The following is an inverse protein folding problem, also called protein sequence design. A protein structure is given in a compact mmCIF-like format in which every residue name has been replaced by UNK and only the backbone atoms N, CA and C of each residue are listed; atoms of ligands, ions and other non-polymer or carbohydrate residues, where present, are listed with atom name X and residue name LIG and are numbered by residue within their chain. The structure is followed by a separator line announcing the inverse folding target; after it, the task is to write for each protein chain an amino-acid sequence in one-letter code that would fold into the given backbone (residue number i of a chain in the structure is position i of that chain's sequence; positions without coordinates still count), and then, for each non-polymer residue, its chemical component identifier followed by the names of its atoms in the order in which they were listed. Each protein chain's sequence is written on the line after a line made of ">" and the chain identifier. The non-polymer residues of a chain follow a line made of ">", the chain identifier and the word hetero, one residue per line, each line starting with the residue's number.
data_IF_018028749475
#
_entry.id   IF_018028749475
#
_cell.length_a   1.000
_cell.length_b   1.000
_cell.length_c   1.000
_cell.angle_alpha   90.00
_cell.angle_beta   90.00
_cell.angle_gamma   90.00
#
_symmetry.space_group_name_H-M   'P 1'
#
loop_
_entity.id
_entity.type
_entity.pdbx_description
1 polymer ?
#
# COMPACT_ATOMS: atom_id res chain seq x y z
N UNK A 1 -16.83 10.59 4.46
CA UNK A 1 -15.85 9.94 5.23
C UNK A 1 -14.64 10.35 4.21
N UNK A 2 -13.82 11.01 4.64
CA UNK A 2 -12.34 11.27 4.02
C UNK A 2 -11.51 9.82 3.79
N UNK A 3 -11.01 9.98 2.43
CA UNK A 3 -10.10 9.03 1.93
C UNK A 3 -8.16 9.85 2.06
N UNK A 4 -6.92 9.60 2.39
CA UNK A 4 -6.03 9.84 2.40
C UNK A 4 -4.89 9.14 2.00
N UNK A 5 -3.72 9.39 1.57
CA UNK A 5 -2.65 8.72 1.77
C UNK A 5 -1.40 9.69 2.17
N UNK A 6 -0.37 9.27 3.14
CA UNK A 6 0.80 9.86 2.83
C UNK A 6 1.78 8.85 2.61
N UNK A 7 2.92 9.17 1.64
CA UNK A 7 3.77 8.18 1.49
C UNK A 7 4.99 8.89 1.30
N UNK A 8 6.00 8.14 1.41
CA UNK A 8 7.77 8.52 0.63
C UNK A 8 7.90 7.27 -0.14
N UNK A 9 8.36 7.79 -1.11
CA UNK A 9 8.91 6.64 -2.46
C UNK A 9 10.32 7.21 -2.88
N UNK A 10 11.09 6.16 -4.05
CA UNK A 10 12.23 6.54 -4.81
C UNK A 10 12.27 7.90 -5.43
N UNK A 11 11.42 8.51 -5.36
CA UNK A 11 11.30 9.72 -6.25
C UNK A 11 11.73 10.61 -5.42
N UNK A 12 10.46 10.47 -4.50
CA UNK A 12 10.86 12.00 -3.47
C UNK A 12 11.41 11.91 -2.26
N UNK A 13 12.36 10.89 -1.93
CA UNK A 13 13.48 10.27 -0.57
C UNK A 13 14.19 9.64 -1.27
N UNK A 14 15.53 9.94 -0.55
CA UNK A 14 16.85 9.36 -0.28
C UNK A 14 16.76 7.64 -0.18
N UNK A 15 17.67 7.00 -0.71
CA UNK A 15 17.34 5.34 0.13
C UNK A 15 17.96 5.51 1.61
N UNK A 16 18.79 6.48 2.13
CA UNK A 16 18.56 6.18 3.19
C UNK A 16 17.74 6.77 4.26
N UNK A 17 17.03 7.99 3.77
CA UNK A 17 15.79 8.13 4.51
C UNK A 17 14.98 7.08 4.50
N UNK A 18 14.74 6.12 3.08
CA UNK A 18 13.50 5.38 3.20
C UNK A 18 13.70 3.89 4.50
N UNK A 19 14.98 3.78 4.18
CA UNK A 19 15.55 3.20 4.96
C UNK A 19 15.32 2.98 6.34
N UNK A 20 14.63 4.35 6.91
CA UNK A 20 14.13 4.48 8.65
C UNK A 20 12.79 4.26 8.63
N UNK A 21 12.46 4.40 7.48
CA UNK A 21 10.74 4.18 7.68
C UNK A 21 10.17 2.69 6.65
N UNK A 22 10.99 1.67 6.75
CA UNK A 22 11.23 0.17 6.56
C UNK A 22 10.42 -0.35 7.99
N UNK A 23 9.47 -0.92 7.99
CA UNK A 23 8.53 -1.38 8.43
C UNK A 23 8.44 -3.02 8.33
N UNK A 24 8.98 -3.67 8.82
CA UNK A 24 8.81 -5.07 8.82
C UNK A 24 7.70 -5.54 9.32
N UNK A 25 7.27 -6.81 8.32
CA UNK A 25 5.97 -7.46 8.74
C UNK A 25 5.63 -7.43 9.94
N UNK A 26 6.46 -8.44 11.00
CA UNK A 26 6.20 -8.93 12.48
C UNK A 26 5.65 -7.21 13.39
N UNK A 27 6.17 -5.91 12.79
CA UNK A 27 5.99 -5.43 13.40
C UNK A 27 4.39 -3.98 12.91
N UNK A 28 4.05 -4.39 11.88
CA UNK A 28 2.89 -3.98 11.43
C UNK A 28 2.05 -3.62 11.81
N UNK A 29 1.69 -4.94 12.96
CA UNK A 29 0.53 -4.42 13.64
C UNK A 29 0.16 -3.85 15.03
N UNK A 30 1.36 -3.58 15.77
CA UNK A 30 1.53 -2.84 16.57
C UNK A 30 1.71 -1.60 16.48
N UNK A 31 2.56 -1.35 15.21
CA UNK A 31 2.40 0.08 14.36
C UNK A 31 1.15 1.19 13.92
N UNK A 32 0.48 -0.16 13.55
CA UNK A 32 -0.93 0.64 13.07
C UNK A 32 -1.75 0.30 14.32
N UNK A 33 -1.77 -0.20 15.66
CA UNK A 33 -1.93 0.16 16.33
C UNK A 33 -2.10 1.45 17.45
N UNK A 34 -0.98 1.16 17.13
CA UNK A 34 0.04 2.94 17.22
C UNK A 34 -0.45 3.66 16.97
N UNK A 35 -0.32 4.21 15.37
CA UNK A 35 -1.25 4.80 14.14
C UNK A 35 -2.84 5.55 14.77
N UNK A 36 -3.51 4.67 14.92
CA UNK A 36 -4.39 4.60 14.93
C UNK A 36 -4.85 5.28 15.85
N UNK A 37 -4.50 4.50 17.74
CA UNK A 37 -4.45 5.44 18.72
C UNK A 37 -4.13 6.63 18.39
N UNK A 38 -3.39 7.21 17.97
CA UNK A 38 -2.96 8.63 18.10
C UNK A 38 -4.01 9.54 17.27
N UNK A 39 -4.40 9.27 15.90
CA UNK A 39 -4.91 9.40 15.19
C UNK A 39 -6.70 9.46 15.91
N UNK A 40 -6.73 8.70 16.78
CA UNK A 40 -8.31 8.67 17.45
C UNK A 40 -8.25 9.43 18.50
N UNK A 41 -7.55 10.22 19.00
CA UNK A 41 -7.46 11.22 19.62
C UNK A 41 -8.07 12.47 19.10
N UNK A 42 -8.02 12.53 17.56
CA UNK A 42 -8.23 13.48 16.71
C UNK A 42 -9.43 13.73 16.04
N UNK A 43 -10.35 12.51 16.17
CA UNK A 43 -11.43 11.67 15.09
C UNK A 43 -12.18 11.39 15.69
N UNK A 44 -13.85 11.47 15.41
CA UNK A 44 -15.15 11.40 16.20
C UNK A 44 -14.96 9.65 16.17
N UNK A 45 -14.44 8.85 15.49
CA UNK A 45 -14.63 7.53 15.36
C UNK A 45 -12.78 6.95 14.60
N UNK A 46 -12.45 6.08 15.96
CA UNK A 46 -11.24 5.72 15.18
C UNK A 46 -11.02 5.52 13.82
N UNK A 47 -9.99 5.68 12.93
CA UNK A 47 -9.71 5.38 11.54
C UNK A 47 -9.56 4.23 11.15
N UNK A 48 -9.78 3.81 9.77
CA UNK A 48 -9.01 2.56 9.44
C UNK A 48 -8.15 3.08 9.02
N UNK A 49 -6.79 2.39 8.93
CA UNK A 49 -5.24 2.17 8.57
C UNK A 49 -4.92 1.18 7.44
N UNK A 50 -4.38 1.34 6.76
CA UNK A 50 -3.47 0.40 6.19
C UNK A 50 -1.57 1.05 6.15
N UNK A 51 -0.65 -0.05 6.08
CA UNK A 51 0.89 0.36 5.79
C UNK A 51 1.40 -0.77 4.81
N UNK A 52 1.57 0.34 3.63
CA UNK A 52 2.67 -0.55 2.32
C UNK A 52 3.82 -0.18 2.83
N UNK A 53 4.66 -1.19 2.99
CA UNK A 53 6.52 -0.69 3.44
C UNK A 53 6.73 -1.83 2.02
N UNK A 54 8.30 -1.34 1.50
CA UNK A 54 8.40 -2.29 0.64
C UNK A 54 9.99 -1.59 0.15
N UNK A 55 10.89 -2.10 -0.12
CA UNK A 55 12.36 -1.08 -0.55
C UNK A 55 12.01 -0.39 -1.30
N UNK A 56 10.99 0.16 -2.38
CA UNK A 56 10.98 1.60 -2.56
C UNK A 56 9.64 2.69 -2.51
N UNK A 57 9.04 2.13 -1.16
CA UNK A 57 8.13 2.99 -0.67
C UNK A 57 7.71 2.61 0.55
N UNK A 58 7.16 3.20 1.28
CA UNK A 58 6.11 3.37 2.53
C UNK A 58 5.32 4.32 2.77
N UNK A 59 3.91 4.10 2.28
CA UNK A 59 2.94 4.94 2.50
C UNK A 59 1.84 4.24 3.53
N UNK A 60 1.21 5.17 3.80
CA UNK A 60 0.05 4.66 5.21
C UNK A 60 -0.89 5.84 4.38
N UNK A 61 -2.14 4.45 4.26
CA UNK A 61 -3.56 4.82 3.85
C UNK A 61 -4.19 4.69 4.94
N UNK A 62 -5.27 6.12 4.97
CA UNK A 62 -5.75 6.16 6.22
C UNK A 62 -7.40 6.50 5.57
N UNK A 63 -8.45 6.22 6.28
CA UNK A 63 -10.01 6.96 6.16
C UNK A 63 -10.41 6.75 7.13
N UNK A 64 -11.52 8.00 7.66
CA UNK A 64 -12.04 8.55 8.90
C UNK A 64 -13.23 9.76 8.62
N UNK A 65 -13.37 10.21 9.22
CA UNK A 65 -14.87 10.92 8.98
C UNK A 65 -14.44 12.42 8.71
N UNK A 66 -13.40 12.84 9.17
CA UNK A 66 -12.26 14.17 8.77
C UNK A 66 -10.93 13.52 8.44
N UNK A 67 -9.99 14.31 7.21
CA UNK A 67 -8.73 14.25 6.91
C UNK A 67 -8.11 14.32 8.49
N UNK A 68 -7.27 13.85 8.63
CA UNK A 68 -6.37 13.74 9.66
C UNK A 68 -4.50 14.05 8.85
N UNK A 69 -4.55 14.63 7.76
CA UNK A 69 -3.26 14.73 7.18
C UNK A 69 -2.01 14.73 8.57
N UNK A 70 -1.45 16.10 8.63
CA UNK A 70 -0.83 17.03 9.45
C UNK A 70 -0.75 15.91 10.75
N UNK A 71 -1.55 15.44 11.09
CA UNK A 71 -0.97 14.03 12.42
C UNK A 71 -0.80 13.02 11.56
N UNK A 72 -0.92 12.67 10.59
CA UNK A 72 -0.50 11.50 10.02
C UNK A 72 0.93 11.83 9.70
N UNK A 73 1.25 13.08 9.15
CA UNK A 73 2.83 13.46 9.13
C UNK A 73 3.99 13.42 9.90
N UNK A 74 2.85 13.93 11.42
CA UNK A 74 3.87 14.71 12.28
C UNK A 74 3.93 12.80 13.00
N UNK A 75 3.04 11.56 12.97
CA UNK A 75 3.00 10.55 13.47
C UNK A 75 4.26 9.72 12.74
N UNK A 76 4.54 9.38 12.01
CA UNK A 76 5.30 9.04 11.38
C UNK A 76 7.07 9.35 10.69
N UNK A 77 6.62 11.04 11.13
CA UNK A 77 7.95 11.47 11.72
C UNK A 77 8.59 11.11 13.06
N UNK A 78 8.06 10.97 13.95
CA UNK A 78 7.97 10.43 15.39
C UNK A 78 8.43 8.96 15.15
N UNK A 79 7.76 8.09 14.49
CA UNK A 79 8.29 6.59 14.11
C UNK A 79 9.58 6.57 13.36
N UNK A 80 9.90 7.39 12.95
CA UNK A 80 11.15 7.30 12.07
C UNK A 80 11.99 8.05 12.57
N UNK A 81 11.80 8.63 13.85
CA UNK A 81 12.87 9.60 14.68
C UNK A 81 13.30 10.83 13.79
N UNK A 82 12.45 11.39 12.79
CA UNK A 82 12.72 12.61 11.68
C UNK A 82 11.87 13.52 12.34
N UNK A 83 12.32 15.30 12.05
CA UNK A 83 11.54 16.23 12.41
C UNK A 83 10.21 16.32 11.02
N UNK A 84 9.36 16.77 11.64
CA UNK A 84 7.84 16.70 10.41
C UNK A 84 8.27 17.83 9.33
N UNK A 85 9.38 18.66 9.70
CA UNK A 85 9.45 19.60 8.91
C UNK A 85 10.58 19.01 7.56
N UNK A 86 11.59 18.25 7.82
CA UNK A 86 12.42 17.57 7.25
C UNK A 86 11.92 15.99 6.61
N UNK A 87 10.21 15.60 6.90
CA UNK A 87 9.98 14.66 6.45
C UNK A 87 9.28 15.21 5.30
N UNK A 88 8.40 16.43 5.40
CA UNK A 88 7.49 17.02 4.66
C UNK A 88 8.61 17.07 3.55
N UNK A 89 9.37 17.60 2.96
CA UNK A 89 10.13 17.57 1.60
C UNK A 89 10.41 16.84 1.02
N UNK A 90 10.23 15.30 1.77
CA UNK A 90 10.43 13.84 1.00
C UNK A 90 9.23 13.31 1.48
N UNK A 91 8.07 13.48 1.44
CA UNK A 91 6.45 13.12 1.45
C UNK A 91 5.45 13.52 0.83
N UNK A 92 4.81 13.14 0.01
CA UNK A 92 3.61 13.12 -1.21
C UNK A 92 2.09 13.30 -0.01
N UNK A 93 0.98 13.73 -0.44
CA UNK A 93 -0.15 13.87 0.10
C UNK A 93 -1.09 13.61 -0.98
N UNK A 94 -1.78 12.88 -0.19
CA UNK A 94 -3.04 12.95 -1.82
C UNK A 94 -4.17 12.63 -0.96
N UNK A 95 -5.32 13.08 -1.24
CA UNK A 95 -6.56 12.52 -0.94
C UNK A 95 -7.81 12.51 -1.61
N UNK A 96 -8.81 11.60 -1.25
CA UNK A 96 -9.86 11.21 -1.98
C UNK A 96 -9.72 10.66 -3.21
N UNK A 97 -10.05 11.56 -4.36
CA UNK A 97 -9.87 10.61 -5.97
C UNK A 97 -8.29 10.60 -5.86
N UNK A 98 -7.82 11.37 -5.18
CA UNK A 98 -5.71 10.93 -5.71
C UNK A 98 -5.60 10.26 -4.97
N UNK A 99 -5.85 10.13 -3.90
CA UNK A 99 -5.42 8.61 -3.12
C UNK A 99 -5.70 7.36 -3.85
N UNK A 100 -6.87 7.34 -4.46
CA UNK A 100 -7.57 6.10 -4.86
C UNK A 100 -6.69 6.14 -6.40
N UNK A 101 -6.32 7.08 -7.21
CA UNK A 101 -6.04 7.19 -8.55
C UNK A 101 -4.15 6.46 -7.57
N UNK A 102 -3.87 6.67 -6.67
CA UNK A 102 -2.30 6.67 -6.53
C UNK A 102 -2.15 4.98 -6.19
N UNK A 103 -3.43 4.70 -5.40
CA UNK A 103 -3.61 3.12 -5.00
C UNK A 103 -3.50 1.86 -6.00
N UNK A 104 -4.36 2.81 -7.24
CA UNK A 104 -4.33 2.10 -8.23
C UNK A 104 -3.50 1.88 -9.15
N UNK A 105 -2.68 3.13 -9.22
CA UNK A 105 -1.53 3.43 -9.90
C UNK A 105 0.25 2.36 -9.67
N UNK A 106 0.30 2.23 -8.44
CA UNK A 106 0.64 1.72 -7.48
C UNK A 106 0.73 -0.10 -7.96
N UNK A 107 -0.68 -0.19 -7.25
CA UNK A 107 -1.03 -1.99 -7.88
C UNK A 107 -1.04 -2.53 -8.89
N UNK A 108 -1.31 -1.85 -9.79
CA UNK A 108 -0.80 -1.91 -11.36
C UNK A 108 0.57 -1.33 -12.06
N UNK A 109 1.68 -1.17 -11.15
CA UNK A 109 2.74 -1.14 -11.72
C UNK A 109 3.23 -0.06 -11.86
N UNK A 110 2.41 0.98 -12.07
CA UNK A 110 2.82 2.39 -13.20
C UNK A 110 3.47 3.14 -12.13
N UNK A 111 2.96 3.61 -10.86
CA UNK A 111 4.12 4.10 -9.58
C UNK A 111 4.89 3.24 -9.69
N UNK A 112 5.98 2.64 -10.14
CA UNK A 112 6.73 0.99 -9.53
C UNK A 112 8.13 1.86 -10.22
N UNK A 113 9.26 1.80 -9.90
CA UNK A 113 10.48 1.91 -10.48
C UNK A 113 10.54 1.05 -11.35
N UNK A 114 10.31 -0.02 -11.68
CA UNK A 114 10.08 -0.69 -12.85
C UNK A 114 8.35 -0.95 -13.60
N UNK A 115 7.92 -0.09 -14.85
CA UNK A 115 7.27 -0.05 -14.68
C UNK A 115 6.66 -1.32 -15.30
N UNK A 116 5.27 -1.70 -14.51
CA UNK A 116 4.67 -3.29 -14.56
C UNK A 116 5.36 -3.85 -14.26
N UNK A 117 5.91 -3.82 -12.65
CA UNK A 117 6.42 -4.90 -11.78
C UNK A 117 5.02 -5.57 -11.26
N UNK A 118 5.24 -6.94 -11.09
CA UNK A 118 4.18 -7.46 -10.68
C UNK A 118 4.42 -7.39 -9.20
N UNK A 119 5.31 -7.94 -8.59
CA UNK A 119 5.55 -8.27 -7.05
C UNK A 119 4.39 -6.73 -6.35
N UNK A 120 4.89 -5.56 -6.63
CA UNK A 120 3.96 -4.53 -5.83
C UNK A 120 2.45 -5.00 -5.70
N UNK A 121 1.59 -5.60 -6.45
CA UNK A 121 0.35 -6.01 -6.04
C UNK A 121 -0.18 -7.21 -4.84
N UNK A 122 1.10 -7.69 -5.08
CA UNK A 122 1.40 -8.85 -3.88
C UNK A 122 1.41 -8.28 -2.47
N UNK A 123 2.70 -7.71 -2.51
CA UNK A 123 2.99 -6.71 -1.36
C UNK A 123 2.23 -5.96 -1.27
N UNK A 124 1.58 -4.87 -1.48
CA UNK A 124 -0.18 -4.47 -1.34
C UNK A 124 -1.03 -5.59 -1.07
N UNK A 125 -1.27 -6.63 -1.40
CA UNK A 125 -2.74 -7.06 -1.09
C UNK A 125 -2.23 -7.98 0.33
N UNK A 126 -0.57 -8.80 0.55
CA UNK A 126 -0.05 -8.90 2.38
C UNK A 126 -0.01 -7.52 3.30
N UNK A 127 -0.08 -6.58 2.39
CA UNK A 127 -0.34 -4.99 3.51
C UNK A 127 -1.27 -5.20 4.08
N UNK A 128 -2.42 -5.35 2.90
CA UNK A 128 -3.99 -5.37 3.42
C UNK A 128 -4.84 -5.88 4.32
N UNK A 129 -3.97 -7.81 4.05
CA UNK A 129 -4.36 -8.57 4.74
C UNK A 129 -3.87 -8.08 6.57
N UNK A 130 -2.81 -7.84 6.07
CA UNK A 130 -1.86 -7.62 7.58
C UNK A 130 -2.87 -6.53 8.31
N UNK A 131 -3.53 -5.41 8.15
CA UNK A 131 -4.47 -4.28 7.89
C UNK A 131 -5.67 -5.57 8.89
N UNK A 132 -6.19 -6.37 7.99
CA UNK A 132 -7.44 -6.71 8.16
C UNK A 132 -7.26 -7.36 9.25
N UNK A 133 -6.08 -8.78 9.40
CA UNK A 133 -5.79 -9.29 10.41
C UNK A 133 -5.44 -8.37 12.14
N UNK A 134 -4.99 -7.10 12.04
CA UNK A 134 -4.91 -6.03 12.96
C UNK A 134 -6.34 -5.49 13.44
N UNK A 135 -7.39 -6.05 12.88
CA UNK A 135 -8.38 -5.00 12.94
C UNK A 135 -8.30 -3.43 12.48
N UNK A 136 -7.77 -2.89 11.81
CA UNK A 136 -6.97 -1.94 11.08
C UNK A 136 -8.14 -1.22 9.98
N UNK A 137 -8.64 -2.50 9.11
CA UNK A 137 -9.73 -2.19 7.65
C UNK A 137 -10.63 -1.82 8.59
N UNK A 138 -11.20 -0.75 7.85
CA UNK A 138 -12.72 -1.08 7.94
C UNK A 138 -13.83 -0.99 6.21
N UNK A 139 -15.04 -0.79 6.35
CA UNK A 139 -15.71 -0.71 4.66
C UNK A 139 -14.59 0.30 3.50
N UNK A 140 -14.72 1.89 4.28
CA UNK A 140 -13.47 2.34 3.39
C UNK A 140 -12.60 2.04 2.65
N UNK A 141 -11.69 1.49 3.01
CA UNK A 141 -9.71 0.94 2.91
C UNK A 141 -10.41 -0.21 1.99
N UNK A 142 -11.31 -1.24 3.50
CA UNK A 142 -11.66 -2.27 2.23
C UNK A 142 -11.90 -2.04 1.13
N UNK A 143 -13.04 -1.42 0.60
CA UNK A 143 -13.87 -1.18 -0.58
C UNK A 143 -12.71 -0.66 -1.34
N UNK A 144 -11.96 0.59 -0.87
CA UNK A 144 -10.99 0.82 -2.03
C UNK A 144 -9.80 -0.19 -2.49
N UNK A 145 -9.50 -0.89 -1.74
CA UNK A 145 -8.61 -1.74 -2.07
C UNK A 145 -9.11 -3.22 -3.11
N UNK A 146 -10.10 -3.47 -2.45
CA UNK A 146 -10.72 -4.73 -3.48
C UNK A 146 -10.94 -3.73 -5.11
N UNK A 147 -11.02 -2.35 -5.22
CA UNK A 147 -11.18 -1.55 -6.68
C UNK A 147 -10.07 -1.95 -7.16
N UNK A 148 -8.89 -1.37 -6.04
CA UNK A 148 -7.61 -1.73 -6.72
C UNK A 148 -7.21 -2.82 -7.53
N UNK A 149 -7.38 -4.18 -6.50
CA UNK A 149 -6.89 -5.22 -6.89
C UNK A 149 -7.69 -5.61 -8.64
N UNK A 150 -9.26 -5.09 -8.23
CA UNK A 150 -9.67 -5.36 -9.83
C UNK A 150 -8.98 -4.31 -10.64
N UNK A 151 -8.84 -3.31 -10.69
CA UNK A 151 -8.30 -2.17 -11.71
C UNK A 151 -6.97 -3.05 -12.24
N UNK A 152 -6.09 -3.73 -10.76
CA UNK A 152 -4.58 -3.62 -10.95
C UNK A 152 -4.52 -4.93 -11.81
N UNK A 153 -5.72 -6.28 -12.10
CA UNK A 153 -5.91 -6.87 -12.97
C UNK A 153 -6.60 -6.82 -14.22
N UNK A 154 -6.89 -5.81 -14.18
CA UNK A 154 -7.48 -5.35 -15.50
C UNK A 154 -6.41 -4.74 -16.73
N UNK A 155 -5.92 -3.60 -15.93
CA UNK A 155 -4.73 -3.23 -16.96
C UNK A 155 -3.82 -3.77 -17.19
N UNK A 156 -3.16 -4.95 -16.51
CA UNK A 156 -2.54 -6.15 -16.83
C UNK A 156 -2.88 -6.72 -17.71
N UNK A 157 -3.90 -7.14 -18.04
CA UNK A 157 -4.57 -8.22 -18.80
C UNK A 157 -4.58 -7.38 -20.12
N UNK A 158 -5.39 -5.77 -20.38
CA UNK A 158 -5.51 -5.14 -21.20
C UNK A 158 -4.83 -4.93 -21.94
N UNK A 159 -3.58 -4.11 -21.09
CA UNK A 159 -2.27 -3.52 -21.75
C UNK A 159 -0.99 -4.15 -21.44
N UNK A 160 0.11 -3.65 -22.62
CA UNK A 160 1.43 -4.22 -22.46
C UNK A 160 1.62 -4.12 -21.45
N UNK A 161 1.16 -3.55 -20.31
CA UNK A 161 2.34 -3.03 -19.10
C UNK A 161 2.57 -4.16 -18.23
N UNK A 162 2.06 -5.57 -18.53
CA UNK A 162 2.25 -6.86 -17.80
C UNK A 162 3.10 -7.80 -18.43
N UNK A 163 3.44 -7.46 -19.87
CA UNK A 163 3.60 -8.35 -20.70
C UNK A 163 5.63 -8.22 -20.61
N UNK A 164 5.52 -7.23 -20.21
CA UNK A 164 7.55 -6.70 -20.71
C UNK A 164 8.06 -6.19 -19.30
N UNK A 165 7.96 -6.83 -17.89
CA UNK A 165 8.63 -6.02 -17.33
C UNK A 165 10.21 -6.27 -17.09
N UNK A 166 10.78 -5.43 -17.34
CA UNK A 166 12.43 -5.73 -17.15
C UNK A 166 12.51 -5.62 -15.85
N UNK A 167 12.64 -6.62 -14.91
CA UNK A 167 13.04 -6.53 -13.66
C UNK A 167 14.21 -6.08 -13.31
N UNK A 168 14.31 -5.79 -11.78
CA UNK A 168 15.48 -5.53 -11.34
C UNK A 168 16.86 -6.60 -11.62
N UNK A 169 16.18 -8.06 -10.97
CA UNK A 169 16.82 -8.94 -11.43
C UNK A 169 17.62 -8.60 -12.99
N UNK A 170 16.43 -8.37 -14.39
CA UNK A 170 17.30 -8.25 -15.38
C UNK A 170 18.51 -7.08 -15.80
N UNK A 171 17.86 -5.93 -14.57
CA UNK A 171 19.12 -5.01 -14.76
C UNK A 171 20.24 -5.37 -14.04
N UNK A 172 20.81 -6.26 -13.49
CA UNK A 172 21.72 -6.93 -12.50
C UNK A 172 22.57 -7.05 -13.43
N UNK A 173 21.90 -8.46 -13.94
CA UNK A 173 22.71 -9.10 -15.38
C UNK A 173 23.31 -7.87 -16.36
N UNK A 174 22.38 -7.36 -16.68
CA UNK A 174 22.48 -6.34 -17.93
C UNK A 174 23.72 -5.27 -17.46
N UNK A 175 23.49 -5.07 -16.10
CA UNK A 175 24.82 -4.02 -15.80
C UNK A 175 26.23 -4.90 -15.61
N UNK A 176 26.43 -6.38 -15.03
CA UNK A 176 27.17 -7.74 -14.72
C UNK A 176 27.78 -7.58 -16.63
N UNK A 177 26.97 -7.50 -17.19
CA UNK A 177 27.24 -8.05 -18.69
C UNK A 177 28.04 -6.76 -19.32
N UNK A 178 28.34 -5.53 -18.81
CA UNK A 178 28.75 -4.28 -19.13
C UNK A 178 30.25 -4.52 -18.61
N UNK A 179 30.55 -4.76 -17.46
CA UNK A 179 31.71 -5.35 -16.55
C UNK A 179 32.36 -6.26 -17.19
N UNK A 180 31.87 -7.42 -17.57
CA UNK A 180 32.68 -8.83 -17.47
C UNK A 180 31.87 -9.05 -18.88
N UNK A 181 32.92 -9.48 -20.03
CA UNK A 181 32.65 -9.66 -21.47
C UNK A 181 32.15 -11.31 -21.54
N UNK A 182 32.75 -12.44 -20.57
CA UNK A 182 32.14 -13.44 -20.58
C UNK A 182 31.40 -13.55 -19.28
N UNK A 183 29.98 -13.89 -18.91
CA UNK A 183 29.58 -14.19 -17.56
C UNK A 183 29.98 -15.54 -17.00
N UNK A 184 30.06 -16.19 -18.12
CA UNK A 184 30.19 -17.88 -17.42
C UNK A 184 31.60 -17.67 -16.80
N UNK A 185 32.68 -16.77 -17.65
CA UNK A 185 33.85 -17.06 -16.23
C UNK A 185 33.72 -16.49 -14.61
N UNK A 186 32.76 -16.22 -14.81
CA UNK A 186 32.57 -15.36 -13.50
C UNK A 186 32.18 -16.39 -12.54
N UNK A 187 32.74 -15.93 -11.16
CA UNK A 187 31.66 -16.55 -9.63
C UNK A 187 31.09 -15.85 -9.09
N UNK A 188 29.48 -16.08 -9.09
CA UNK A 188 28.69 -15.22 -8.43
C UNK A 188 27.95 -15.77 -6.90
N UNK A 189 28.36 -14.67 -5.88
CA UNK A 189 27.73 -14.92 -4.98
C UNK A 189 26.05 -14.44 -4.55
N UNK A 190 25.39 -14.64 -3.88
CA UNK A 190 23.84 -14.61 -3.93
C UNK A 190 23.78 -14.36 -2.03
N UNK A 191 23.67 -13.14 -1.85
CA UNK A 191 23.30 -12.82 -0.03
C UNK A 191 21.79 -12.83 0.33
N UNK A 192 21.89 -13.78 0.47
CA UNK A 192 19.65 -14.11 1.06
C UNK A 192 19.10 -14.95 0.16
N UNK A 193 18.24 -15.55 0.88
CA UNK A 193 17.96 -16.77 0.27
C UNK A 193 16.03 -16.16 0.06
N UNK A 194 16.05 -14.49 -0.39
CA UNK A 194 14.38 -14.21 -0.48
C UNK A 194 13.94 -14.27 -1.64
N UNK A 195 12.25 -14.14 -2.27
CA UNK A 195 12.05 -13.99 -3.59
C UNK A 195 12.60 -13.14 -4.53
N UNK A 196 13.29 -12.14 -4.31
CA UNK A 196 13.93 -11.43 -5.07
C UNK A 196 15.02 -11.82 -5.55
N UNK A 197 16.21 -12.29 -4.41
CA UNK A 197 17.11 -13.25 -4.81
C UNK A 197 17.03 -14.45 -5.79
N UNK A 198 15.84 -15.10 -5.52
CA UNK A 198 15.52 -15.67 -6.45
C UNK A 198 15.31 -15.66 -7.46
N UNK A 199 14.71 -14.45 -8.04
CA UNK A 199 14.67 -14.11 -8.99
C UNK A 199 15.78 -13.83 -9.74
N UNK A 200 16.78 -13.09 -9.07
CA UNK A 200 18.59 -12.82 -9.88
C UNK A 200 18.97 -13.54 -9.64
N UNK A 201 19.35 -15.11 -9.01
CA UNK A 201 19.64 -16.42 -9.02
C UNK A 201 19.24 -17.11 -10.60
N UNK A 202 17.54 -16.83 -10.85
CA UNK A 202 17.14 -17.09 -12.21
C UNK A 202 17.76 -16.40 -13.48
N UNK A 203 17.56 -14.87 -13.29
CA UNK A 203 18.15 -14.58 -14.15
C UNK A 203 19.86 -14.92 -14.42
N UNK A 204 20.58 -15.08 -13.59
CA UNK A 204 21.95 -15.06 -13.76
C UNK A 204 22.34 -16.73 -14.22
N UNK A 205 21.57 -17.79 -13.86
CA UNK A 205 21.31 -18.98 -13.98
C UNK A 205 21.16 -19.01 -15.50
N UNK A 206 20.14 -18.24 -16.42
CA UNK A 206 19.99 -18.16 -17.81
C UNK A 206 21.32 -17.62 -18.46
N UNK A 207 22.70 -17.04 -18.01
CA UNK A 207 23.64 -16.79 -18.54
C UNK A 207 25.35 -17.90 -17.93
N UNK A 208 24.35 -19.05 -16.91
CA UNK A 208 25.62 -20.15 -16.45
C UNK A 208 27.09 -19.76 -16.22
N UNK A 209 27.02 -18.41 -15.10
CA UNK A 209 28.19 -18.14 -14.92
C UNK A 209 29.25 -19.66 -14.24
N UNK A 210 30.58 -19.58 -14.15
CA UNK A 210 31.28 -20.43 -13.80
C UNK A 210 30.61 -21.00 -12.21
N UNK A 211 30.46 -20.36 -11.12
CA UNK A 211 30.06 -21.20 -9.92
C UNK A 211 28.81 -20.09 -9.53
N UNK A 212 27.43 -20.76 -9.38
CA UNK A 212 26.91 -19.63 -8.14
C UNK A 212 26.93 -20.19 -6.75
N UNK A 213 27.06 -19.48 -5.64
CA UNK A 213 26.66 -19.65 -4.48
C UNK A 213 25.69 -18.86 -4.37
N UNK A 214 24.79 -19.21 -2.77
CA UNK A 214 24.22 -18.84 -2.13
C UNK A 214 24.59 -18.47 -0.72
N UNK A 215 24.97 -17.53 0.01
CA UNK A 215 25.14 -17.36 1.49
C UNK A 215 23.80 -16.98 2.03
N UNK A 216 23.57 -17.80 2.90
CA UNK A 216 21.95 -17.50 3.95
C UNK A 216 22.38 -17.93 5.34
N UNK A 217 21.58 -17.22 6.42
CA UNK A 217 21.76 -17.40 7.85
C UNK A 217 20.95 -18.61 7.95
N UNK A 218 19.71 -18.96 7.53
CA UNK A 218 19.23 -20.27 7.69
C UNK A 218 19.79 -21.23 5.99
N UNK A 219 20.26 -22.18 6.83
CA UNK A 219 21.33 -23.49 5.48
C UNK A 219 19.89 -24.26 4.65
N UNK A 220 19.20 -24.39 5.59
CA UNK A 220 17.42 -24.95 4.63
C UNK A 220 17.08 -23.99 3.50
N UNK A 221 17.17 -23.10 3.99
CA UNK A 221 16.17 -21.76 3.13
C UNK A 221 16.91 -21.70 1.75
N UNK A 222 19.06 -22.18 1.98
CA UNK A 222 19.84 -21.77 1.07
C UNK A 222 19.76 -22.73 -0.13
N UNK A 223 19.79 -24.00 0.56
CA UNK A 223 19.92 -25.45 0.06
C UNK A 223 18.98 -25.96 -0.62
N UNK A 224 17.28 -24.98 -0.55
CA UNK A 224 16.13 -25.00 -1.44
C UNK A 224 16.64 -24.49 -2.85
N UNK A 225 17.26 -23.46 -2.54
CA UNK A 225 17.15 -22.40 -3.76
C UNK A 225 18.48 -23.09 -4.30
N UNK A 226 19.75 -23.32 -3.67
CA UNK A 226 20.57 -23.98 -4.32
C UNK A 226 20.38 -25.08 -5.52
N UNK A 227 19.63 -26.15 -4.90
CA UNK A 227 19.45 -27.31 -5.49
C UNK A 227 19.01 -26.84 -6.91
N UNK A 228 17.63 -25.92 -6.96
CA UNK A 228 16.80 -25.69 -8.12
C UNK A 228 17.39 -25.09 -9.49
N UNK A 229 18.91 -24.68 -9.03
CA UNK A 229 20.02 -23.74 -9.93
C UNK A 229 20.95 -24.37 -9.78
N UNK A 230 21.91 -25.46 -9.43
CA UNK A 230 22.44 -26.05 -9.38
C UNK A 230 23.88 -25.33 -8.58
N UNK A 231 23.24 -24.54 -7.59
CA UNK A 231 24.18 -23.50 -7.10
C UNK A 231 24.47 -24.40 -5.76
N UNK A 232 25.97 -23.87 -5.16
CA UNK A 232 26.06 -24.06 -3.49
C UNK A 232 25.84 -23.15 -2.71
N UNK A 233 26.02 -23.82 -1.63
CA UNK A 233 25.23 -23.21 -0.01
C UNK A 233 26.74 -23.08 0.39
N UNK A 234 26.42 -21.52 1.18
CA UNK A 234 27.63 -21.55 2.24
C UNK A 234 26.54 -20.86 3.24
N UNK A 235 27.32 -21.15 4.85
CA UNK A 235 26.77 -20.32 5.77
C UNK A 235 27.46 -18.40 5.67
N UNK A 236 26.36 -17.96 6.36
CA UNK A 236 26.21 -16.51 6.01
C UNK A 236 27.71 -16.05 6.75
N UNK A 237 28.00 -16.59 7.84
CA UNK A 237 29.04 -16.27 8.98
C UNK A 237 30.63 -16.64 8.13
N UNK A 238 30.54 -17.44 6.90
CA UNK A 238 31.63 -17.41 6.30
C UNK A 238 32.21 -16.76 5.20
N UNK A 239 31.14 -15.49 5.00
CA UNK A 239 31.44 -14.67 3.70
C UNK A 239 32.44 -13.87 4.23
N UNK A 240 33.01 -12.85 5.04
CA UNK A 240 34.22 -12.31 5.19
C UNK A 240 35.23 -12.86 4.58
N UNK A 241 34.98 -13.94 5.01
CA UNK A 241 36.86 -15.16 4.71
C UNK A 241 36.45 -15.27 3.45
N UNK A 242 35.58 -15.49 2.70
CA UNK A 242 35.48 -16.35 1.14
C UNK A 242 34.73 -15.21 0.49
N UNK A 243 34.74 -13.62 0.80
CA UNK A 243 34.21 -12.79 -0.18
C UNK A 243 35.49 -12.54 -1.48
N UNK A 244 36.65 -12.71 -0.93
CA UNK A 244 37.62 -12.72 -2.31
C UNK A 244 37.58 -13.61 -2.90
N UNK A 245 36.58 -14.89 -3.01
CA UNK A 245 36.52 -15.31 -4.56
C UNK A 245 35.81 -15.36 -5.36
N UNK A 246 34.82 -14.17 -5.03
CA UNK A 246 33.54 -13.78 -5.97
C UNK A 246 34.05 -12.72 -6.85
N UNK A 247 33.85 -12.83 -8.13
CA UNK A 247 33.49 -11.82 -8.79
C UNK A 247 32.50 -10.37 -8.74
N UNK A 248 31.33 -11.41 -8.72
CA UNK A 248 30.35 -10.51 -8.26
C UNK A 248 29.46 -11.15 -7.38
N UNK A 249 28.71 -10.21 -6.37
CA UNK A 249 28.08 -10.22 -5.50
C UNK A 249 27.18 -9.20 -5.73
N UNK A 250 25.62 -9.95 -4.96
CA UNK A 250 24.43 -9.69 -4.98
C UNK A 250 23.61 -9.78 -3.59
N UNK A 251 23.61 -8.75 -3.28
CA UNK A 251 22.48 -9.04 -1.68
C UNK A 251 21.16 -8.69 -1.90
N UNK A 252 20.63 -9.44 -0.90
CA UNK A 252 18.93 -8.48 -0.35
C UNK A 252 18.63 -9.69 0.66
N UNK A 253 18.66 -8.89 2.19
CA UNK A 253 18.38 -9.52 3.10
C UNK A 253 16.92 -8.71 4.00
N UNK A 254 16.66 -9.02 4.67
CA UNK A 254 16.10 -8.17 6.22
C UNK A 254 17.09 -7.95 7.06
N UNK A 255 18.35 -7.49 6.93
CA UNK A 255 18.92 -7.54 7.88
C UNK A 255 18.77 -5.91 8.46
N UNK A 256 18.38 -5.52 9.57
CA UNK A 256 18.59 -4.20 9.74
C UNK A 256 19.99 -3.20 9.83
N UNK A 257 20.91 -4.32 9.83
CA UNK A 257 22.44 -3.33 10.35
C UNK A 257 23.51 -4.20 8.43
N UNK A 258 24.03 -3.23 7.98
CA UNK A 258 25.43 -3.83 6.77
C UNK A 258 25.44 -5.20 7.52
N UNK A 259 25.98 -5.93 6.55
CA UNK A 259 26.04 -7.57 6.69
C UNK A 259 27.85 -7.22 6.01
N UNK A 260 28.10 -7.01 4.83
CA UNK A 260 29.28 -6.67 4.26
C UNK A 260 29.74 -5.13 4.43
N UNK A 261 30.47 -5.07 5.16
CA UNK A 261 31.68 -3.90 5.74
C UNK A 261 32.56 -3.58 5.30
N UNK A 262 33.35 -2.14 5.41
CA UNK A 262 34.16 -1.91 4.34
C UNK A 262 35.54 -2.92 4.63
N UNK A 263 35.81 -3.11 5.65
CA UNK A 263 37.09 -3.99 5.88
C UNK A 263 37.23 -5.13 5.55
N UNK A 264 35.94 -5.94 5.40
CA UNK A 264 35.67 -6.94 4.83
C UNK A 264 35.99 -6.75 3.05
N UNK A 265 35.79 -6.02 2.53
CA UNK A 265 35.96 -5.31 1.11
C UNK A 265 37.01 -5.38 0.65
N UNK A 266 37.63 -4.44 1.70
CA UNK A 266 38.91 -4.30 1.65
C UNK A 266 39.93 -5.50 1.65
N UNK A 267 39.89 -6.21 2.97
CA UNK A 267 40.57 -7.73 2.66
C UNK A 267 40.56 -8.76 1.36
N UNK A 268 39.40 -8.52 1.13
CA UNK A 268 38.88 -9.03 -0.04
C UNK A 268 39.95 -8.80 -0.88
N UNK A 269 39.42 -7.92 -1.49
CA UNK A 269 40.38 -7.07 -2.58
C UNK A 269 42.03 -7.45 -2.33
N UNK A 270 42.29 -6.98 -1.45
CA UNK A 270 44.36 -7.32 -1.06
C UNK A 270 44.35 -9.00 -1.49
N UNK A 271 43.62 -9.95 -1.34
CA UNK A 271 43.74 -11.20 -1.61
C UNK A 271 43.58 -11.49 -2.74
N UNK A 272 42.45 -10.85 -3.46
CA UNK A 272 42.45 -10.79 -4.86
C UNK A 272 43.05 -10.05 -5.95
N UNK A 273 44.20 -9.47 -5.01
CA UNK A 273 45.41 -8.39 -5.97
C UNK A 273 44.58 -7.04 -6.67
N UNK A 274 43.85 -6.80 -6.13
CA UNK A 274 42.77 -5.53 -6.66
C UNK A 274 42.55 -5.90 -8.10
N UNK A 275 41.99 -7.18 -8.55
CA UNK A 275 41.16 -7.92 -9.32
C UNK A 275 39.56 -7.09 -9.03
N UNK A 276 39.00 -5.85 -9.82
CA UNK A 276 37.46 -5.56 -9.52
C UNK A 276 36.74 -6.58 -9.04
N UNK A 277 35.54 -6.15 -8.17
CA UNK A 277 34.72 -6.95 -7.48
C UNK A 277 33.39 -6.25 -8.28
N UNK A 278 32.11 -6.72 -8.80
CA UNK A 278 30.95 -6.43 -9.09
C UNK A 278 29.99 -6.73 -7.56
N UNK A 279 29.29 -5.48 -7.28
CA UNK A 279 28.37 -5.41 -6.01
C UNK A 279 27.20 -4.83 -6.26
N UNK A 280 26.03 -5.92 -6.27
CA UNK A 280 24.64 -5.00 -6.60
C UNK A 280 23.80 -5.26 -4.85
N UNK A 281 23.76 -3.72 -4.17
CA UNK A 281 22.73 -4.36 -3.14
C UNK A 281 21.23 -3.74 -3.56
N UNK A 282 20.06 -5.06 -3.44
CA UNK A 282 18.71 -4.78 -3.57
C UNK A 282 17.85 -4.57 -2.04
N UNK A 283 19.23 -4.35 -1.05
CA UNK A 283 18.13 -4.59 0.28
C UNK A 283 17.97 -2.91 0.59
N UNK A 284 16.65 -2.89 1.76
CA UNK A 284 15.92 -1.52 1.96
C UNK A 284 15.98 -2.29 3.19
N UNK A 285 16.46 -1.65 4.60
CA UNK A 285 17.83 -0.89 4.70
C UNK A 285 19.01 -1.65 4.18
N UNK A 286 20.59 -0.91 3.66
CA UNK A 286 21.33 -1.50 3.18
C UNK A 286 22.04 -2.58 3.79
N UNK A 287 22.22 -3.86 2.70
CA UNK A 287 23.55 -4.62 3.29
C UNK A 287 24.54 -4.64 3.25
N UNK A 288 25.54 -3.59 2.50
CA UNK A 288 26.66 -3.38 2.10
C UNK A 288 26.68 -1.60 2.88
N UNK A 289 27.78 -1.61 3.45
CA UNK A 289 28.12 0.03 3.93
C UNK A 289 28.63 0.55 2.83
N UNK A 290 28.00 2.17 2.89
CA UNK A 290 27.79 2.84 1.74
C UNK A 290 29.35 3.29 1.42
N UNK A 291 30.62 3.24 2.42
CA UNK A 291 31.84 3.64 2.45
C UNK A 291 32.45 2.34 1.25
N UNK A 292 32.24 1.13 1.28
CA UNK A 292 32.53 0.12 0.43
C UNK A 292 32.51 1.18 -1.17
N UNK A 293 31.67 1.57 -1.70
CA UNK A 293 31.40 2.79 -2.74
C UNK A 293 32.41 3.51 -3.23
N UNK A 294 33.59 3.98 -2.20
CA UNK A 294 34.69 4.68 -2.34
C UNK A 294 35.79 4.31 -2.72
N UNK A 295 36.05 2.90 -2.44
CA UNK A 295 37.09 1.39 -3.56
C UNK A 295 36.97 1.76 -4.99
N UNK A 296 38.58 2.00 -4.88
CA UNK A 296 38.50 1.91 -6.73
C UNK A 296 38.34 0.53 -7.61
N UNK A 297 38.12 -0.48 -7.11
CA UNK A 297 38.38 -1.48 -7.67
C UNK A 297 36.94 -2.31 -6.89
N UNK A 298 35.55 -1.42 -6.72
CA UNK A 298 34.40 -2.11 -6.28
C UNK A 298 33.84 -0.70 -6.87
N UNK A 299 32.85 -1.83 -7.61
CA UNK A 299 31.19 -1.06 -8.86
C UNK A 299 30.38 -1.27 -7.85
N UNK A 300 30.07 -0.87 -7.05
CA UNK A 300 28.75 -0.93 -6.31
C UNK A 300 27.67 -0.49 -6.63
N UNK A 301 26.73 -0.94 -6.94
CA UNK A 301 24.98 -0.14 -7.32
C UNK A 301 24.17 -0.63 -6.53
N UNK A 302 23.34 0.41 -6.13
CA UNK A 302 22.13 0.19 -4.72
C UNK A 302 20.70 -0.05 -6.14
N UNK A 303 19.63 -0.59 -5.73
CA UNK A 303 18.20 0.03 -6.01
C UNK A 303 18.14 0.94 -7.03
N UNK A 304 18.69 2.16 -6.47
CA UNK A 304 18.35 3.32 -7.28
C UNK A 304 18.99 3.52 -8.21
N UNK A 305 20.74 2.99 -8.25
CA UNK A 305 21.43 3.32 -9.75
C UNK A 305 21.06 2.29 -10.50
N UNK A 306 20.51 0.77 -10.30
CA UNK A 306 20.11 -0.03 -11.14
C UNK A 306 18.41 0.57 -11.89
N UNK A 307 17.57 1.63 -11.11
CA UNK A 307 16.51 2.12 -12.06
C UNK A 307 16.90 2.78 -13.07
N UNK A 308 17.78 3.37 -12.84
CA UNK A 308 18.28 4.62 -14.06
C UNK A 308 18.31 3.78 -15.33
N UNK A 309 18.92 2.29 -15.33
CA UNK A 309 19.58 1.73 -16.44
C UNK A 309 18.08 0.86 -16.67
N UNK A 310 16.94 1.00 -15.98
CA UNK A 310 15.66 0.57 -16.70
C UNK A 310 14.87 1.24 -17.33
N UNK A 311 15.39 2.65 -16.67
CA UNK A 311 13.93 3.89 -17.37
C UNK A 311 14.65 4.05 -18.77
N UNK A 312 16.03 3.34 -19.24
CA UNK A 312 16.75 3.95 -20.40
C UNK A 312 15.90 3.25 -21.84
N UNK A 313 14.67 2.43 -21.57
CA UNK A 313 13.73 1.55 -21.99
C UNK A 313 12.03 1.99 -22.53
N UNK A 314 12.18 3.22 -21.49
CA UNK A 314 10.66 3.36 -21.24
C UNK A 314 10.21 4.34 -22.65
N UNK A 315 11.03 4.54 -23.59
CA UNK A 315 10.21 5.26 -24.67
C UNK A 315 8.99 4.42 -25.74
N UNK A 316 9.19 3.15 -25.24
CA UNK A 316 8.06 2.25 -26.25
C UNK A 316 7.14 2.18 -25.32
N UNK A 317 7.08 2.63 -24.21
CA UNK A 317 5.71 2.04 -23.19
C UNK A 317 4.97 3.35 -22.60
N UNK A 318 5.19 4.64 -23.72
CA UNK A 318 3.92 5.57 -23.50
C UNK A 318 2.91 5.23 -23.65
N UNK A 319 2.56 4.64 -24.66
CA UNK A 319 1.21 4.34 -25.24
C UNK A 319 0.24 3.30 -24.46
N UNK A 320 1.06 2.57 -23.77
CA UNK A 320 0.64 1.59 -23.04
C UNK A 320 0.27 2.11 -21.32
N UNK A 321 1.01 2.51 -20.92
CA UNK A 321 0.46 3.83 -20.21
C UNK A 321 -0.18 4.29 -20.36
N UNK A 322 -0.89 5.11 -21.33
CA UNK A 322 -2.09 5.84 -21.51
C UNK A 322 -3.28 5.05 -21.72
N UNK A 323 -3.30 4.16 -21.97
CA UNK A 323 -4.19 2.68 -22.35
C UNK A 323 -4.72 2.82 -20.62
N UNK A 324 -3.26 2.10 -19.71
CA UNK A 324 -3.59 1.96 -17.78
C UNK A 324 -4.19 3.23 -17.57
N UNK A 325 -4.21 4.32 -17.83
CA UNK A 325 -4.81 5.37 -17.17
C UNK A 325 -5.88 5.88 -17.45
N UNK A 326 -6.58 5.32 -18.65
CA UNK A 326 -7.69 5.32 -19.06
C UNK A 326 -8.94 4.22 -18.23
N UNK A 327 -8.20 3.07 -17.90
CA UNK A 327 -8.88 2.05 -16.50
C UNK A 327 -8.59 2.78 -15.53
N UNK A 328 -7.94 3.13 -15.15
CA UNK A 328 -7.61 3.71 -13.63
C UNK A 328 -8.78 4.86 -13.49
N UNK A 329 -8.97 5.70 -14.50
CA UNK A 329 -10.22 6.95 -14.40
C UNK A 329 -11.23 6.70 -14.27
N UNK A 330 -11.57 4.99 -14.99
CA UNK A 330 -12.95 4.79 -15.04
C UNK A 330 -13.03 4.20 -13.53
N UNK A 331 -12.06 3.81 -13.26
CA UNK A 331 -11.44 3.05 -11.80
C UNK A 331 -12.27 3.80 -10.45
N UNK A 332 -11.70 4.98 -10.37
CA UNK A 332 -11.88 6.46 -9.77
C UNK A 332 -13.15 6.59 -9.90
N UNK A 333 -13.16 7.43 -11.18
CA UNK A 333 -15.13 7.84 -10.74
C UNK A 333 -15.83 6.47 -10.25
N UNK A 334 -16.21 5.52 -10.86
CA UNK A 334 -16.60 4.92 -10.32
C UNK A 334 -16.78 4.61 -8.04
N UNK A 335 -14.99 4.91 -8.23
CA UNK A 335 -14.71 5.01 -6.07
C UNK A 335 -15.31 5.72 -5.81
N UNK A 336 -15.54 7.00 -6.34
CA UNK A 336 -15.86 8.54 -5.67
C UNK A 336 -17.33 8.43 -6.05
N UNK A 337 -18.15 8.10 -7.18
CA UNK A 337 -19.53 7.77 -7.09
C UNK A 337 -19.91 6.85 -5.54
N UNK A 338 -19.07 5.75 -5.25
CA UNK A 338 -19.38 4.49 -4.14
C UNK A 338 -19.59 5.50 -2.62
N UNK A 339 -18.68 6.42 -2.46
CA UNK A 339 -17.97 7.37 -1.95
C UNK A 339 -18.97 8.34 -1.19
N UNK A 340 -19.64 8.89 -2.57
CA UNK A 340 -20.99 10.38 -2.66
C UNK A 340 -21.92 9.36 -2.17
N UNK A 341 -22.17 8.43 -2.33
CA UNK A 341 -23.34 7.06 -2.23
C UNK A 341 -23.82 7.60 -0.70
N UNK A 342 -22.71 6.94 -0.29
CA UNK A 342 -22.12 7.18 1.47
C UNK A 342 -22.37 7.60 2.21
N UNK A 343 -22.42 9.03 1.95
CA UNK A 343 -22.82 10.11 2.95
C UNK A 343 -24.85 9.72 2.96
N UNK A 344 -25.02 9.29 2.51
CA UNK A 344 -26.76 9.26 2.78
C UNK A 344 -26.95 8.15 3.92
N UNK A 345 -26.13 7.09 4.01
CA UNK A 345 -25.83 5.91 4.56
C UNK A 345 -26.59 6.89 6.36
N UNK A 346 -25.34 7.70 7.01
CA UNK A 346 -25.75 7.63 8.30
C UNK A 346 -27.15 8.76 8.69
N UNK A 347 -27.83 9.37 7.61
CA UNK A 347 -29.07 9.58 7.16
C UNK A 347 -30.43 8.28 7.24
N UNK A 348 -30.22 7.61 6.41
CA UNK A 348 -31.11 6.88 6.49
C UNK A 348 -30.84 5.20 7.76
N UNK A 349 -29.72 5.81 8.61
CA UNK A 349 -29.70 5.08 9.59
C UNK A 349 -30.44 5.86 11.18
N UNK A 350 -30.06 7.39 10.87
CA UNK A 350 -31.13 8.35 11.87
C UNK A 350 -32.75 8.22 11.75
N UNK A 351 -32.85 8.00 9.96
CA UNK A 351 -34.15 8.07 9.38
C UNK A 351 -35.17 6.87 10.42
N UNK A 352 -34.17 5.53 10.15
CA UNK A 352 -34.77 4.39 10.51
C UNK A 352 -35.06 4.74 12.15
N UNK A 353 -33.81 5.34 12.78
CA UNK A 353 -33.79 4.96 14.61
C UNK A 353 -35.05 5.78 14.59
N UNK A 354 -35.17 7.24 13.76
CA UNK A 354 -36.38 7.79 14.54
C UNK A 354 -38.11 7.05 14.20
N UNK A 355 -37.83 6.55 13.21
CA UNK A 355 -39.18 5.81 12.71
C UNK A 355 -39.62 4.39 14.07
N UNK A 356 -38.40 3.92 14.31
CA UNK A 356 -38.35 3.21 15.52
C UNK A 356 -38.66 3.63 16.92
N UNK A 357 -38.34 4.83 16.93
CA UNK A 357 -38.46 5.26 18.32
C UNK A 357 -39.92 5.77 18.61
N UNK A 358 -40.31 6.73 17.19
CA UNK A 358 -41.83 6.94 17.06
C UNK A 358 -42.95 5.67 17.35
N UNK A 359 -42.54 4.15 16.68
CA UNK A 359 -43.43 3.33 17.27
C UNK A 359 -43.06 2.56 18.20
N UNK A 360 -42.27 2.43 19.13
CA UNK A 360 -41.72 1.88 20.65
C UNK A 360 -42.97 3.16 21.31
N UNK A 361 -42.78 4.24 21.25
CA UNK A 361 -43.57 5.12 22.02
C UNK A 361 -45.19 4.97 22.04
N UNK A 362 -45.79 5.23 20.59
CA UNK A 362 -47.23 4.70 20.49
C UNK A 362 -47.52 3.26 20.71
N UNK A 363 -46.70 1.75 20.31
CA UNK A 363 -47.19 0.97 20.87
C UNK A 363 -47.51 1.25 22.40
N UNK A 364 -45.96 1.56 23.26
CA UNK A 364 -45.88 1.55 24.79
C UNK A 364 -47.44 2.30 25.40
N UNK A 365 -47.90 3.37 24.56
CA UNK A 365 -49.19 3.86 24.80
C UNK A 365 -50.35 3.14 24.44
N UNK A 366 -50.68 2.51 23.93
CA UNK A 366 -51.30 1.33 23.13
C UNK A 366 -51.85 -0.03 24.46
N UNK A 367 -50.36 0.04 24.35
CA UNK A 367 -50.54 -1.29 25.69
C UNK A 367 -50.98 -0.77 26.74
N UNK A 368 -50.54 0.39 26.91
CA UNK A 368 -51.04 1.12 28.64
C UNK A 368 -52.99 1.35 28.61
N UNK A 369 -53.66 1.78 27.18
CA UNK A 369 -54.91 1.53 26.57
C UNK A 369 -55.73 0.76 27.03
N UNK A 370 -54.77 -0.25 26.47
CA UNK A 370 -55.29 -1.95 26.72
C UNK A 370 -55.64 -2.33 28.34
N UNK A 371 -54.33 -2.09 28.91
CA UNK A 371 -54.59 -2.50 30.34
C UNK A 371 -55.47 -1.67 31.01
N UNK A 372 -56.35 -0.59 30.39
CA UNK A 372 -56.79 0.40 31.43
C UNK A 372 -58.55 -0.31 30.58
N UNK A 373 -58.51 -1.28 29.55
CA UNK A 373 -60.01 -1.85 29.41
C UNK A 373 -60.31 -1.24 28.03
N UNK A 374 -59.74 -0.05 27.59
CA UNK A 374 -60.31 0.52 26.41
C UNK A 374 -60.56 -0.84 25.44
N UNK A 375 -61.16 -0.24 24.77
CA UNK A 375 -61.74 -1.54 23.55
C UNK A 375 -60.56 -1.40 21.97
N UNK A 376 -60.20 -2.73 22.14
CA UNK A 376 -59.20 -2.93 21.19
C UNK A 376 -58.99 -2.28 19.95
N UNK A 377 -60.41 -1.54 18.93
CA UNK A 377 -60.76 -1.13 17.97
C UNK A 377 -59.92 0.81 18.46
N UNK A 378 -60.87 0.62 19.23
CA UNK A 378 -60.06 2.40 19.47
C UNK A 378 -58.64 2.08 19.59
N UNK A 379 -57.87 1.21 20.61
CA UNK A 379 -56.71 1.73 20.66
C UNK A 379 -56.00 1.42 19.75
N UNK A 380 -56.54 0.46 17.99
CA UNK A 380 -55.55 0.23 17.20
C UNK A 380 -55.86 1.49 16.50
N UNK A 381 -57.04 2.42 16.22
CA UNK A 381 -57.14 4.00 15.41
C UNK A 381 -55.98 5.10 16.35
N UNK A 382 -56.12 4.91 17.58
CA UNK A 382 -55.20 5.55 18.32
C UNK A 382 -53.65 5.70 18.06
N UNK A 383 -53.12 4.36 17.86
CA UNK A 383 -52.23 4.03 17.82
C UNK A 383 -51.87 4.51 15.93
N UNK A 384 -52.55 3.88 15.06
CA UNK A 384 -52.39 4.58 13.60
C UNK A 384 -52.47 6.07 13.49
N UNK A 385 -53.26 6.67 14.01
CA UNK A 385 -53.72 8.06 14.17
C UNK A 385 -52.18 8.45 14.72
N UNK A 386 -51.18 8.20 16.07
CA UNK A 386 -50.88 8.73 16.42
C UNK A 386 -49.15 8.69 15.73
N UNK A 387 -48.80 7.36 15.21
CA UNK A 387 -47.87 7.44 14.14
C UNK A 387 -47.95 8.12 13.09
N UNK A 388 -49.23 8.28 12.24
CA UNK A 388 -49.52 8.63 10.93
C UNK A 388 -49.14 10.76 11.21
N UNK A 389 -49.88 10.76 13.12
CA UNK A 389 -49.34 12.42 12.70
C UNK A 389 -47.91 12.53 13.46
N UNK A 390 -46.34 11.69 13.96
CA UNK A 390 -45.55 12.01 14.38
C UNK A 390 -44.97 11.76 13.03
N UNK A 391 -45.28 10.55 11.88
CA UNK A 391 -44.28 11.13 10.80
C UNK A 391 -45.04 12.23 10.08
N UNK A 392 -45.70 13.10 9.90
CA UNK A 392 -46.14 14.12 9.43
C UNK A 392 -45.93 15.12 9.86
N UNK A 393 -45.49 15.51 11.22
CA UNK A 393 -45.53 16.67 12.08
C UNK A 393 -44.32 17.45 11.21
N UNK A 394 -42.92 16.89 11.09
CA UNK A 394 -41.55 17.18 10.80
C UNK A 394 -41.73 18.11 9.34
N UNK A 395 -42.96 17.50 8.17
CA UNK A 395 -43.30 17.76 6.70
C UNK A 395 -43.94 18.76 6.62
N UNK A 396 -45.29 18.57 7.84
CA UNK A 396 -46.04 19.69 8.09
C UNK A 396 -45.62 21.24 8.15
N UNK A 397 -44.34 21.49 9.05
CA UNK A 397 -44.03 21.98 9.80
C UNK A 397 -43.15 22.87 8.65
N UNK A 398 -42.24 22.48 8.30
CA UNK A 398 -41.19 22.59 7.33
C UNK A 398 -42.03 23.34 5.93
N UNK A 399 -43.37 22.74 5.48
CA UNK A 399 -44.00 23.12 4.73
C UNK A 399 -44.72 24.74 5.12
N UNK A 400 -44.58 25.26 6.38
CA UNK A 400 -45.17 26.27 6.96
C UNK A 400 -44.13 26.94 7.29
N UNK A 401 -42.99 26.88 6.98
CA UNK A 401 -41.64 28.12 7.44
C UNK A 401 -41.83 29.36 6.70
N UNK A 402 -41.35 30.14 7.13
CA UNK A 402 -41.12 31.53 6.50
C UNK A 402 -40.43 31.91 5.65
N UNK A 403 -39.38 31.34 4.82
CA UNK A 403 -38.11 30.91 3.90
C UNK A 403 -38.99 30.43 2.99
N UNK A 404 -39.20 31.42 1.55
CA UNK A 404 -40.14 31.05 0.74
C UNK A 404 -38.96 30.13 -0.27
N UNK A 405 -37.54 30.22 -0.09
CA UNK A 405 -36.59 29.27 -0.75
C UNK A 405 -36.72 28.01 0.08
N UNK A 406 -36.48 28.14 1.14
CA UNK A 406 -36.96 26.57 1.75
C UNK A 406 -38.40 25.80 1.71
N UNK A 407 -39.37 26.55 1.67
CA UNK A 407 -40.12 26.20 1.40
C UNK A 407 -40.78 25.34 0.10
N UNK A 408 -40.33 26.04 -1.20
CA UNK A 408 -40.37 25.52 -2.05
C UNK A 408 -39.14 24.04 -2.35
N UNK A 409 -38.43 23.86 -1.93
CA UNK A 409 -37.25 23.01 -1.87
C UNK A 409 -38.18 21.59 -0.89
N UNK A 410 -38.93 22.01 0.17
CA UNK A 410 -39.72 20.84 0.70
C UNK A 410 -40.73 20.40 0.10
N UNK A 411 -41.52 21.51 -0.40
CA UNK A 411 -42.73 20.90 -1.37
C UNK A 411 -42.36 19.97 -2.45
N UNK A 412 -41.43 20.55 -3.43
CA UNK A 412 -41.11 19.16 -3.87
C UNK A 412 -39.79 18.30 -3.97
N UNK A 413 -39.66 18.56 -2.70
CA UNK A 413 -39.11 16.79 -1.56
C UNK A 413 -40.09 16.38 -0.86
N UNK A 414 -41.30 16.63 -0.73
CA UNK A 414 -42.71 16.04 -0.11
C UNK A 414 -43.30 15.44 -1.32
N UNK A 415 -43.55 16.36 -2.21
CA UNK A 415 -44.28 15.80 -3.67
C UNK A 415 -43.92 14.64 -4.34
N UNK A 416 -42.35 14.82 -4.55
CA UNK A 416 -41.47 13.62 -4.39
C UNK A 416 -41.23 12.10 -3.09
N UNK A 417 -41.73 12.43 -2.15
CA UNK A 417 -41.44 11.44 -1.55
C UNK A 417 -43.07 10.54 -0.96
N UNK A 418 -43.78 11.62 -0.66
CA UNK A 418 -44.70 11.23 -0.10
C UNK A 418 -45.93 10.90 -1.50
N UNK A 419 -46.27 11.84 -2.62
CA UNK A 419 -47.24 12.04 -3.36
C UNK A 419 -46.65 11.43 -4.52
N UNK A 420 -45.55 10.50 -4.91
CA UNK A 420 -45.29 10.10 -5.71
C UNK A 420 -46.48 9.12 -6.64
N UNK A 421 -46.56 9.45 -7.62
CA UNK A 421 -48.10 8.49 -8.35
C UNK A 421 -47.33 7.51 -9.44
N UNK A 422 -46.94 6.51 -8.56
CA UNK A 422 -46.63 5.13 -8.74
C UNK A 422 -46.07 3.89 -8.18
N UNK A 423 -47.03 2.51 -8.01
CA UNK A 423 -47.26 1.73 -7.41
C UNK A 423 -46.13 0.83 -6.55
#
# INVERSE_FOLDING_TARGET
>A
MAVWTLGLNHTTAPLDLRGRFAFAVDQLAPTLQGLRSDLAQRTDQTPEAAILSTCNRTEIYCAADQAATADTLRWLAQAGGVSAQELQSHTYLLEGNEAARHAFRVASGLDSMVLGEAQILGQLKDAVRAAEQAGALGSTLNQLFQRTFAVAKEVRTATEIGAHSISMAAASVRLASQLFENLRDIKVLFVGAGEMIELVVTHFAAKQPHSMTIANRSLERGEKLANRFGAQVMQLSQLPDRLHEFDAVISCTASTLPLIGLGAVERALKKRKHRPMFMVDLAVPRDIEPEVKALQDVYLYTVDDLASVVQAGQAQRQAAVAEAEVIIDAGVQSFSHWLGQRDSVPLIQQLHQQADNWREAELARARKLLAKGESPEAVLEALAKGLTQKMLHGTLADLRSADAAHREQTMQAVQRLFLRQER
#
